data_IF_993534851468
#
_entry.id   IF_993534851468
#
_cell.length_a   1.000
_cell.length_b   1.000
_cell.length_c   1.000
_cell.angle_alpha   90.00
_cell.angle_beta   90.00
_cell.angle_gamma   90.00
#
_symmetry.space_group_name_H-M   'P 1'
#
loop_
_entity.id
_entity.type
_entity.pdbx_description
1 polymer ?
#
# COMPACT_ATOMS: atom_id res chain seq x y z
N UNK A 1 -5.81 -1.61 8.98
CA UNK A 1 -7.60 -1.62 8.74
C UNK A 1 -7.53 -3.11 9.17
N UNK A 2 -9.32 -3.36 9.93
CA UNK A 2 -9.78 -4.50 9.71
C UNK A 2 -10.29 -4.97 8.53
N UNK A 3 -10.04 -6.56 8.13
CA UNK A 3 -10.66 -7.02 7.04
C UNK A 3 -12.65 -7.44 7.33
N UNK A 4 -13.22 -6.73 5.69
CA UNK A 4 -14.21 -6.60 5.82
C UNK A 4 -14.96 -7.84 5.88
N UNK A 5 -16.01 -7.93 6.60
CA UNK A 5 -17.01 -8.92 7.45
C UNK A 5 -17.37 -9.73 6.14
N UNK A 6 -17.80 -9.12 5.20
CA UNK A 6 -17.96 -9.43 4.26
C UNK A 6 -17.82 -9.07 2.51
N UNK A 7 -16.48 -10.11 2.12
CA UNK A 7 -15.92 -9.62 1.06
C UNK A 7 -16.46 -9.98 -0.42
N UNK A 8 -16.63 -8.51 -1.44
CA UNK A 8 -17.37 -8.76 -2.51
C UNK A 8 -16.37 -9.37 -3.65
N UNK A 9 -14.91 -9.28 -3.26
CA UNK A 9 -14.23 -10.16 -4.45
C UNK A 9 -12.91 -11.10 -3.23
N UNK A 10 -12.24 -12.03 -4.03
CA UNK A 10 -11.23 -12.42 -3.52
C UNK A 10 -9.55 -11.36 -4.28
N UNK A 11 -10.16 -10.27 -4.65
CA UNK A 11 -9.49 -9.22 -4.69
C UNK A 11 -9.11 -8.86 -4.20
N UNK A 12 -6.79 -8.28 -3.90
CA UNK A 12 -6.72 -7.65 -2.62
C UNK A 12 -5.83 -6.58 -3.16
N UNK A 13 -5.44 -5.93 -2.12
CA UNK A 13 -4.77 -4.36 -1.93
C UNK A 13 -3.74 -4.38 -1.30
N UNK A 14 -2.81 -4.01 -2.09
CA UNK A 14 -1.30 -3.95 -1.07
C UNK A 14 -1.06 -2.08 -1.07
N UNK A 15 -1.81 -1.56 0.11
CA UNK A 15 -1.78 0.12 -0.24
C UNK A 15 -0.19 0.40 0.83
N UNK A 16 1.00 1.03 -0.06
CA UNK A 16 2.49 0.96 0.24
C UNK A 16 2.37 2.28 0.63
N UNK A 17 3.28 2.47 2.19
CA UNK A 17 3.51 3.56 3.07
C UNK A 17 4.59 3.76 3.77
N UNK A 18 5.29 4.84 2.73
CA UNK A 18 6.38 5.44 3.37
C UNK A 18 6.28 6.88 3.70
N UNK A 19 7.56 7.42 4.78
CA UNK A 19 7.37 7.92 5.58
C UNK A 19 7.59 9.38 4.33
N UNK A 20 6.64 10.36 4.56
CA UNK A 20 5.90 11.70 3.71
C UNK A 20 4.87 10.78 2.75
N UNK A 21 4.36 10.05 2.55
CA UNK A 21 3.19 9.78 1.82
C UNK A 21 1.76 11.11 2.19
N UNK A 22 1.47 11.00 1.31
CA UNK A 22 -0.18 11.40 0.82
C UNK A 22 -1.07 11.24 2.07
N UNK A 23 -1.55 11.27 3.14
CA UNK A 23 -2.27 10.35 3.94
C UNK A 23 -3.92 10.41 3.18
N UNK A 24 -4.35 11.67 2.23
CA UNK A 24 -5.65 11.50 1.75
C UNK A 24 -6.02 10.86 0.56
N UNK A 25 -4.45 10.17 0.18
CA UNK A 25 -4.58 9.35 -1.33
C UNK A 25 -4.69 8.00 -0.51
N UNK A 26 -4.16 7.49 0.23
CA UNK A 26 -3.60 6.26 0.90
C UNK A 26 -4.96 6.03 1.74
N UNK A 27 -5.74 6.53 2.32
CA UNK A 27 -6.49 6.56 3.46
C UNK A 27 -7.96 6.30 3.29
N UNK A 28 -8.45 7.65 1.97
CA UNK A 28 -9.32 7.51 1.39
C UNK A 28 -9.80 6.14 0.12
N UNK A 29 -8.63 5.98 -0.55
CA UNK A 29 -8.59 4.54 -0.84
C UNK A 29 -9.17 3.32 -0.01
N UNK A 30 -8.26 3.35 1.22
CA UNK A 30 -8.09 2.55 1.86
C UNK A 30 -10.17 2.40 2.43
N UNK A 31 -10.71 3.33 3.25
CA UNK A 31 -11.85 3.43 3.35
C UNK A 31 -12.65 2.89 2.34
N UNK A 32 -12.84 3.64 1.03
CA UNK A 32 -13.50 3.10 -0.37
C UNK A 32 -13.57 1.16 -0.30
N UNK A 33 -12.54 0.74 -0.57
CA UNK A 33 -12.31 -0.25 -0.84
C UNK A 33 -12.94 -1.36 0.34
N UNK A 34 -12.70 -0.85 2.20
CA UNK A 34 -13.21 -1.11 2.84
C UNK A 34 -14.81 -1.15 2.75
N UNK A 35 -15.27 -0.22 2.39
CA UNK A 35 -16.81 0.34 2.31
C UNK A 35 -17.09 -0.90 1.00
N UNK A 36 -16.75 -0.99 0.08
CA UNK A 36 -16.89 -1.74 -1.13
C UNK A 36 -16.57 -3.69 -0.87
N UNK A 37 -16.04 -3.93 0.20
CA UNK A 37 -16.16 -5.02 0.79
C UNK A 37 -15.14 -6.26 -0.33
N UNK A 38 -14.14 -4.76 -0.13
CA UNK A 38 -12.58 -5.30 -0.55
C UNK A 38 -11.11 -5.23 0.27
N UNK A 39 -10.49 -6.37 0.83
CA UNK A 39 -9.21 -6.55 1.27
C UNK A 39 -8.04 -5.66 0.94
N UNK A 40 -7.59 -4.51 1.70
CA UNK A 40 -7.08 -3.88 1.53
C UNK A 40 -5.90 -4.15 2.87
N UNK A 41 -4.55 -4.16 2.65
CA UNK A 41 -3.74 -4.17 4.19
C UNK A 41 -2.99 -2.85 3.79
N UNK A 42 -2.62 -2.29 4.78
CA UNK A 42 -2.00 -1.32 5.30
C UNK A 42 -0.41 -1.49 5.53
N UNK A 43 0.91 -1.73 4.58
CA UNK A 43 1.66 -1.86 4.31
C UNK A 43 2.74 -0.92 4.36
N UNK A 44 4.05 -1.00 5.21
CA UNK A 44 5.01 -0.13 5.63
C UNK A 44 6.40 -0.47 5.16
N UNK A 45 7.01 0.35 4.22
CA UNK A 45 8.15 0.18 3.67
C UNK A 45 9.53 0.63 4.51
N UNK A 46 8.91 1.03 5.16
CA UNK A 46 10.01 1.71 6.81
C UNK A 46 10.95 0.38 7.53
N UNK A 47 11.30 0.83 8.17
CA UNK A 47 12.04 -0.21 9.41
C UNK A 47 10.73 -0.07 10.81
N UNK A 48 9.58 0.23 10.98
CA UNK A 48 8.43 0.29 11.79
C UNK A 48 7.53 0.47 11.19
N UNK A 49 5.94 0.08 11.89
CA UNK A 49 4.94 -0.03 11.02
C UNK A 49 4.08 1.32 11.29
N UNK A 50 4.73 2.30 12.15
CA UNK A 50 4.82 3.69 12.76
C UNK A 50 5.10 4.37 11.26
N UNK A 51 4.02 5.11 10.29
CA UNK A 51 4.66 5.55 9.04
C UNK A 51 4.44 7.01 9.31
N UNK A 52 5.08 8.28 8.87
CA UNK A 52 4.48 9.55 9.38
C UNK A 52 3.98 9.93 7.59
N UNK A 53 2.76 10.44 7.89
CA UNK A 53 2.44 11.33 6.34
C UNK A 53 3.13 12.64 5.80
N UNK A 54 2.80 13.35 4.80
CA UNK A 54 3.94 14.67 4.50
C UNK A 54 3.41 15.95 5.48
N UNK A 55 2.32 15.52 5.91
CA UNK A 55 1.54 16.36 7.04
C UNK A 55 1.70 16.37 8.58
N UNK A 56 2.62 15.26 8.61
CA UNK A 56 2.48 14.91 10.44
C UNK A 56 2.03 13.83 10.79
N UNK A 57 1.15 13.17 10.18
CA UNK A 57 -0.19 12.31 10.79
C UNK A 57 0.71 10.98 11.00
N UNK A 58 0.41 10.57 11.90
CA UNK A 58 1.18 9.60 12.31
C UNK A 58 0.07 8.02 11.99
N UNK A 59 0.27 7.00 10.73
CA UNK A 59 -0.95 5.73 10.77
C UNK A 59 0.16 4.64 10.98
N UNK A 60 -0.69 3.42 11.79
CA UNK A 60 -0.04 2.59 12.06
C UNK A 60 -0.05 1.66 10.85
N UNK A 61 0.48 0.74 10.40
CA UNK A 61 0.54 -0.19 9.25
C UNK A 61 0.21 -1.68 9.80
N UNK A 62 -0.34 -2.19 8.99
CA UNK A 62 -1.03 -3.81 9.50
C UNK A 62 0.04 -4.35 9.35
N UNK A 63 1.01 -4.08 8.42
CA UNK A 63 2.12 -5.01 8.06
C UNK A 63 3.21 -4.47 7.69
N UNK A 64 4.84 -5.56 7.67
CA UNK A 64 5.82 -4.81 7.39
C UNK A 64 6.31 -5.19 5.51
N UNK A 65 6.79 -4.89 5.02
CA UNK A 65 7.64 -5.01 3.74
C UNK A 65 7.92 -6.35 3.78
N UNK A 66 8.77 -6.66 4.89
CA UNK A 66 8.90 -7.91 4.74
C UNK A 66 8.44 -9.63 5.32
N UNK A 67 7.61 -8.98 5.73
CA UNK A 67 6.39 -9.61 6.04
C UNK A 67 5.03 -10.27 5.07
N UNK A 68 5.40 -10.03 4.03
CA UNK A 68 4.55 -9.61 2.68
C UNK A 68 5.27 -10.55 1.31
N UNK A 69 4.48 -11.13 0.69
CA UNK A 69 5.04 -11.37 -1.06
C UNK A 69 3.39 -10.63 -1.77
N UNK A 70 4.44 -9.71 -1.87
CA UNK A 70 4.13 -8.83 -2.77
C UNK A 70 2.72 -9.51 -4.16
N UNK A 71 3.72 -10.13 -4.64
CA UNK A 71 2.97 -10.82 -5.71
C UNK A 71 1.66 -11.81 -5.73
N UNK A 72 1.00 -12.30 -4.40
CA UNK A 72 -0.12 -12.58 -4.01
C UNK A 72 -1.27 -11.29 -4.19
N UNK A 73 -0.74 -10.29 -3.85
CA UNK A 73 -2.12 -9.29 -4.29
C UNK A 73 -2.37 -9.03 -5.98
N UNK A 74 -3.25 -8.65 -6.15
CA UNK A 74 -4.20 -8.31 -7.01
C UNK A 74 -3.38 -7.05 -7.73
N UNK A 75 -3.49 -5.56 -6.26
CA UNK A 75 -3.32 -4.62 -6.97
C UNK A 75 -1.77 -4.13 -5.88
N UNK A 76 -1.15 -3.45 -6.47
CA UNK A 76 -0.16 -2.56 -5.87
C UNK A 76 -0.81 -1.04 -6.19
N UNK A 77 -0.60 -0.63 -5.00
CA UNK A 77 -1.18 1.22 -4.95
C UNK A 77 -0.09 1.91 -4.08
N UNK A 78 0.22 2.71 -4.61
CA UNK A 78 1.57 3.83 -5.03
C UNK A 78 0.72 4.74 -4.37
N UNK A 79 0.53 5.56 -3.11
CA UNK A 79 0.19 6.75 -2.73
C UNK A 79 1.37 7.94 -2.98
N UNK A 80 0.99 9.16 -3.56
CA UNK A 80 2.04 10.01 -3.78
C UNK A 80 2.50 10.43 -2.12
N UNK A 81 2.82 11.91 -2.55
CA UNK A 81 3.67 12.56 -1.39
C UNK A 81 5.34 12.80 -1.39
N UNK A 82 6.00 13.85 -0.62
CA UNK A 82 7.19 13.76 -0.67
C UNK A 82 7.50 14.03 0.48
N UNK A 83 8.93 13.43 1.41
CA UNK A 83 9.56 12.13 0.33
C UNK A 83 8.99 11.10 0.00
N UNK A 84 7.87 10.96 0.39
CA UNK A 84 7.23 9.58 0.72
C UNK A 84 7.45 8.89 -1.47
N UNK A 85 7.30 9.27 -2.30
CA UNK A 85 7.16 8.91 -3.79
C UNK A 85 8.86 8.34 -3.60
N UNK A 86 9.78 9.02 -3.15
CA UNK A 86 11.01 8.61 -3.68
C UNK A 86 11.36 7.45 -2.37
N UNK A 87 10.52 7.70 -1.29
CA UNK A 87 11.10 6.40 -0.85
C UNK A 87 10.49 4.93 -1.26
N UNK A 88 9.64 4.80 -1.67
CA UNK A 88 8.70 3.86 -2.26
C UNK A 88 9.45 3.63 -3.63
N UNK A 89 10.22 4.92 -4.27
CA UNK A 89 10.79 4.49 -5.64
C UNK A 89 12.07 4.00 -5.39
N UNK A 90 12.80 4.33 -3.94
CA UNK A 90 14.06 4.01 -3.42
C UNK A 90 14.05 2.23 -2.84
N UNK A 91 12.63 1.55 -2.60
CA UNK A 91 12.63 0.50 -1.99
C UNK A 91 13.16 -0.77 -3.55
N UNK A 92 13.95 -1.40 -3.21
CA UNK A 92 13.96 -2.48 -4.46
C UNK A 92 13.02 -3.45 -4.75
N UNK A 93 12.25 -3.70 -3.47
CA UNK A 93 11.31 -4.89 -3.35
C UNK A 93 9.96 -4.51 -4.17
N UNK A 94 9.88 -2.86 -4.21
CA UNK A 94 8.68 -2.25 -4.90
C UNK A 94 9.26 -2.13 -6.59
N UNK A 95 10.02 -1.59 -6.65
CA UNK A 95 11.01 -1.49 -7.88
C UNK A 95 10.80 -2.82 -8.75
N UNK A 96 11.22 -3.95 -8.08
CA UNK A 96 10.95 -5.66 -8.70
C UNK A 96 9.56 -5.68 -8.99
N UNK A 97 8.83 -5.02 -7.78
CA UNK A 97 7.51 -5.94 -8.39
C UNK A 97 6.64 -4.83 -9.39
N UNK A 98 7.14 -3.52 -9.02
CA UNK A 98 6.25 -2.63 -10.15
C UNK A 98 6.65 -2.97 -11.76
N UNK A 99 8.24 -3.19 -11.69
CA UNK A 99 8.86 -3.66 -13.55
C UNK A 99 8.18 -5.53 -13.69
N UNK A 100 7.76 -5.94 -12.95
CA UNK A 100 7.31 -7.33 -13.13
C UNK A 100 5.71 -7.38 -13.89
N UNK A 101 5.18 -6.34 -12.94
CA UNK A 101 3.87 -6.22 -13.08
C UNK A 101 3.55 -5.61 -14.57
N UNK A 102 4.51 -4.15 -14.60
CA UNK A 102 4.43 -3.65 -15.31
C UNK A 102 4.60 -4.87 -16.89
N UNK A 103 5.39 -5.68 -17.13
CA UNK A 103 5.85 -6.79 -18.03
C UNK A 103 4.88 -7.94 -18.18
N UNK A 104 3.76 -8.18 -17.38
CA UNK A 104 2.93 -9.18 -17.01
C UNK A 104 1.28 -8.69 -17.07
N UNK A 105 1.09 -7.43 -17.44
CA UNK A 105 0.07 -6.19 -17.35
C UNK A 105 -0.87 -6.33 -16.34
N UNK A 106 -0.17 -6.90 -15.30
CA UNK A 106 -0.98 -6.71 -13.98
C UNK A 106 -1.16 -5.46 -13.64
N UNK A 107 -1.88 -5.14 -12.55
CA UNK A 107 -2.57 -4.21 -11.88
C UNK A 107 -1.66 -3.07 -11.07
N UNK A 108 -1.09 -1.99 -11.35
CA UNK A 108 -0.63 -0.90 -10.48
C UNK A 108 -1.16 0.61 -10.60
N UNK A 109 -1.52 0.83 -9.32
CA UNK A 109 -2.49 2.19 -9.06
C UNK A 109 -1.20 3.06 -8.02
#
# INVERSE_FOLDING_TARGET
MPTPENLATDATVAIMLADGFEEVEALAVADVLFRAGVRSDLISVTDARHVTSSHGIRVVADLMLDDVDLSAYTVLFLPGGMPGTLGLKGTPAIQTEVLRRADARESIA
#
